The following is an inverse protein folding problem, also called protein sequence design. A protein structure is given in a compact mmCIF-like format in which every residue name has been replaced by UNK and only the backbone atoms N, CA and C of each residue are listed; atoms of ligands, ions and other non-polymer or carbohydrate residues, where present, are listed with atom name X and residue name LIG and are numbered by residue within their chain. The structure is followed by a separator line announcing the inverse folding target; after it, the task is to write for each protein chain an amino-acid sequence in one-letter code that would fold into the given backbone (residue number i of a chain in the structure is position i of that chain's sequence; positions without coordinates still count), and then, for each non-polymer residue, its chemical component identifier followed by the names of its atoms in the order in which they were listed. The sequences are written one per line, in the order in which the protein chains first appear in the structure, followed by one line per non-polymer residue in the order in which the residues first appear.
data_IF_088461095415
#
_entry.id   IF_088461095415
#
_cell.length_a   1.000
_cell.length_b   1.000
_cell.length_c   1.000
_cell.angle_alpha   90.00
_cell.angle_beta   90.00
_cell.angle_gamma   90.00
#
_symmetry.space_group_name_H-M   'P 1'
#
loop_
_entity.id
_entity.type
_entity.pdbx_description
1 polymer ?
#
# COMPACT_ATOMS: atom_id res chain seq x y z
N UNK A 1 -4.34 10.09 13.08
CA UNK A 1 -5.46 9.18 13.13
C UNK A 1 -5.52 8.47 12.11
N UNK A 2 -4.58 7.24 11.34
CA UNK A 2 -5.38 6.82 10.38
C UNK A 2 -5.95 5.47 10.59
N UNK A 3 -7.75 5.48 9.86
CA UNK A 3 -8.46 4.20 10.72
C UNK A 3 -7.67 2.94 10.29
N UNK A 4 -8.08 2.06 10.92
CA UNK A 4 -7.68 0.54 10.16
C UNK A 4 -8.36 -0.11 9.71
N UNK A 5 -7.52 -0.50 8.35
CA UNK A 5 -9.31 -1.04 7.46
C UNK A 5 -8.49 -2.51 7.07
N UNK A 6 -9.77 -3.48 6.37
CA UNK A 6 -9.37 -4.64 5.84
C UNK A 6 -9.41 -4.53 4.21
N UNK A 7 -9.38 -2.82 3.64
CA UNK A 7 -8.95 -2.66 1.88
C UNK A 7 -7.89 -1.09 2.39
N UNK A 8 -7.24 -1.80 1.46
CA UNK A 8 -6.51 -0.53 0.83
C UNK A 8 -6.78 -0.02 -1.00
N UNK A 9 -7.23 0.98 -0.76
CA UNK A 9 -7.58 1.93 -2.10
C UNK A 9 -6.57 2.78 -2.62
N UNK A 10 -5.97 2.08 -4.02
CA UNK A 10 -5.07 3.64 -4.29
C UNK A 10 -5.43 4.32 -5.28
N UNK A 11 -5.43 5.48 -5.61
CA UNK A 11 -5.55 6.05 -6.71
C UNK A 11 -4.31 7.33 -7.03
N UNK A 12 -4.08 6.60 -8.26
CA UNK A 12 -3.00 7.02 -8.96
C UNK A 12 -3.21 7.47 -10.02
N UNK A 13 -2.39 8.52 -9.90
CA UNK A 13 -2.56 10.00 -11.76
C UNK A 13 -1.72 8.62 -12.78
N UNK A 14 -2.50 7.81 -13.68
CA UNK A 14 -1.99 7.36 -14.34
C UNK A 14 -1.46 5.94 -14.35
N UNK A 15 -0.24 5.95 -14.46
CA UNK A 15 0.09 4.05 -13.47
C UNK A 15 1.68 4.88 -12.48
N UNK A 16 1.34 4.00 -11.99
CA UNK A 16 2.85 3.85 -10.62
C UNK A 16 2.78 2.55 -10.35
N UNK A 17 3.98 2.13 -9.63
CA UNK A 17 4.58 0.65 -8.75
C UNK A 17 3.78 1.20 -7.54
N UNK A 18 3.43 0.01 -7.08
CA UNK A 18 3.14 0.45 -5.24
C UNK A 18 3.90 -0.99 -4.75
N UNK A 19 4.39 -0.58 -3.53
CA UNK A 19 4.51 -1.70 -2.73
C UNK A 19 4.00 -1.62 -1.28
N UNK A 20 3.40 -2.51 -0.86
CA UNK A 20 3.46 -2.93 0.77
C UNK A 20 4.21 -3.75 1.47
N UNK A 21 4.82 -2.91 2.48
CA UNK A 21 5.67 -3.95 3.87
C UNK A 21 4.84 -3.79 4.87
N UNK A 22 5.72 -4.57 5.32
CA UNK A 22 4.91 -4.70 6.64
C UNK A 22 5.86 -3.85 7.90
N UNK A 23 6.00 -3.79 9.13
CA UNK A 23 6.16 -3.38 10.16
C UNK A 23 8.11 -3.55 9.84
N UNK A 24 8.74 -4.92 9.51
CA UNK A 24 9.80 -5.95 9.41
C UNK A 24 10.30 -5.32 7.96
N UNK A 25 9.49 -5.11 7.15
CA UNK A 25 10.76 -4.35 5.84
C UNK A 25 10.12 -5.86 4.70
N UNK A 26 9.30 -6.60 5.21
CA UNK A 26 8.63 -7.94 4.61
C UNK A 26 7.53 -7.09 3.62
N UNK A 27 8.29 -7.68 1.90
CA UNK A 27 7.28 -7.13 1.14
C UNK A 27 5.31 -8.00 0.93
N UNK A 28 4.88 -7.47 1.19
CA UNK A 28 3.64 -8.19 0.51
C UNK A 28 2.67 -8.09 -0.50
N UNK A 29 2.87 -6.91 -1.04
CA UNK A 29 2.16 -6.86 -2.12
C UNK A 29 3.19 -5.79 -3.09
N UNK A 30 3.60 -6.40 -4.41
CA UNK A 30 4.03 -5.32 -5.28
C UNK A 30 3.44 -5.33 -6.60
N UNK A 31 3.21 -4.39 -7.38
CA UNK A 31 2.44 -4.64 -8.39
C UNK A 31 2.02 -2.76 -9.45
N UNK A 32 1.67 -3.04 -10.20
CA UNK A 32 2.11 -2.02 -11.28
C UNK A 32 -0.23 -1.44 -11.42
N UNK A 33 -0.35 -0.23 -10.29
CA UNK A 33 -1.01 0.22 -10.45
C UNK A 33 -1.77 1.37 -11.45
N UNK A 34 -2.54 1.43 -12.24
CA UNK A 34 -3.45 2.33 -12.55
C UNK A 34 -4.72 2.64 -12.70
N UNK A 35 -4.72 4.21 -12.35
CA UNK A 35 -6.11 4.91 -11.70
C UNK A 35 -6.13 4.11 -10.30
N UNK A 36 -8.09 3.89 -9.96
CA UNK A 36 -8.17 3.05 -8.92
C UNK A 36 -8.28 1.76 -9.36
N UNK A 37 -7.72 1.47 -7.86
CA UNK A 37 -7.24 -0.36 -7.61
C UNK A 37 -7.44 -0.11 -6.37
N UNK A 38 -8.14 -1.63 -5.55
CA UNK A 38 -8.44 -1.76 -4.30
C UNK A 38 -7.78 -3.29 -4.25
N UNK A 39 -7.08 -3.50 -3.22
CA UNK A 39 -6.16 -4.73 -2.60
C UNK A 39 -6.98 -4.81 -1.15
N UNK A 40 -7.17 -6.16 -1.43
CA UNK A 40 -7.93 -7.15 -0.11
C UNK A 40 -6.97 -7.29 0.42
N UNK A 41 -6.84 -6.92 2.32
CA UNK A 41 -5.87 -7.11 2.98
C UNK A 41 -6.49 -7.96 4.07
N UNK A 42 -7.99 -8.57 4.05
CA UNK A 42 -8.39 -9.07 4.95
C UNK A 42 -7.92 -10.32 5.96
N UNK A 43 -6.93 -10.79 5.09
CA UNK A 43 -5.69 -12.21 5.28
C UNK A 43 -4.70 -11.57 5.59
N UNK A 44 -4.23 -10.39 6.24
CA UNK A 44 -2.99 -10.12 6.66
C UNK A 44 -3.07 -9.61 8.20
N UNK A 45 -2.22 -9.99 8.85
CA UNK A 45 -1.71 -9.59 10.32
C UNK A 45 -2.24 -8.54 10.18
N UNK A 46 -2.96 -8.19 11.62
CA UNK A 46 -2.84 -6.61 12.15
C UNK A 46 -1.74 -5.95 12.40
N UNK A 47 -1.71 -4.82 12.07
CA UNK A 47 -0.42 -4.05 12.12
C UNK A 47 -0.24 -2.73 11.73
N UNK A 48 0.93 -2.50 11.41
CA UNK A 48 1.08 -0.76 10.63
C UNK A 48 1.60 -1.68 9.43
N UNK A 49 1.59 -1.05 8.44
CA UNK A 49 2.53 -1.30 6.96
C UNK A 49 2.75 -0.02 6.24
N UNK A 50 3.63 0.00 5.59
CA UNK A 50 4.50 1.22 4.82
C UNK A 50 3.53 0.92 3.40
N UNK A 51 3.01 1.18 2.85
CA UNK A 51 2.51 1.83 1.37
C UNK A 51 3.45 2.97 0.77
N UNK A 52 4.63 2.24 -0.28
CA UNK A 52 5.19 2.97 -1.01
C UNK A 52 4.41 3.17 -2.25
N UNK A 53 4.57 4.44 -3.30
CA UNK A 53 4.76 4.29 -4.25
C UNK A 53 5.44 5.48 -4.77
N UNK A 54 5.87 4.41 -6.25
CA UNK A 54 7.05 4.23 -6.97
C UNK A 54 6.62 5.14 -8.25
N UNK A 55 7.57 6.44 -8.27
CA UNK A 55 7.04 7.10 -10.04
C UNK A 55 8.45 8.09 -9.74
N UNK A 56 8.79 7.76 -11.28
CA UNK A 56 9.57 7.98 -12.10
C UNK A 56 11.54 7.97 -11.08
N UNK A 57 11.36 7.29 -10.64
CA UNK A 57 12.88 7.14 -9.52
C UNK A 57 12.26 7.99 -7.93
N UNK A 58 11.38 8.15 -8.00
CA UNK A 58 10.78 9.09 -6.87
C UNK A 58 9.92 7.87 -5.98
N UNK A 59 10.30 7.85 -4.47
CA UNK A 59 9.21 6.79 -3.76
C UNK A 59 8.87 7.83 -2.83
N UNK A 60 7.41 7.83 -2.59
CA UNK A 60 6.71 8.76 -1.74
C UNK A 60 6.65 7.02 -0.60
N UNK A 61 5.68 7.94 0.46
CA UNK A 61 5.50 6.41 1.58
C UNK A 61 4.65 6.93 2.48
N UNK A 62 3.53 6.16 2.86
CA UNK A 62 2.98 6.54 4.04
C UNK A 62 1.97 5.49 4.83
N UNK A 63 2.51 5.35 5.95
CA UNK A 63 1.77 4.16 7.62
C UNK A 63 0.53 4.22 7.07
N UNK A 64 0.17 2.83 7.01
CA UNK A 64 -1.37 2.65 7.25
C UNK A 64 -0.86 1.24 8.16
N UNK A 65 -2.73 1.71 9.05
CA UNK A 65 -2.95 0.88 9.95
C UNK A 65 -4.02 -0.55 9.58
N UNK A 66 -3.20 -1.85 9.71
CA UNK A 66 -4.51 -2.98 9.21
C UNK A 66 -5.67 -3.63 10.47
N UNK A 67 -6.83 -3.84 10.24
CA UNK A 67 -7.20 -4.91 11.18
C UNK A 67 -7.77 -5.83 11.21
#
# INVERSE_FOLDING_TARGET
PNPATNRLTFNVQGSAEVHVLDAAGRLFYSGLVEGKYSLDVQDWARGVYMVQVLRAGEITGAPVVLK
#
